data_IF_935521852026
#
_entry.id   IF_935521852026
#
_cell.length_a   1.000
_cell.length_b   1.000
_cell.length_c   1.000
_cell.angle_alpha   90.00
_cell.angle_beta   90.00
_cell.angle_gamma   90.00
#
_symmetry.space_group_name_H-M   'P 1'
#
loop_
_entity.id
_entity.type
_entity.pdbx_description
1 polymer ?
#
# COMPACT_ATOMS: atom_id res chain seq x y z
N UNK A 1 6.78 22.73 -61.31
CA UNK A 1 5.76 23.64 -61.42
C UNK A 1 5.39 24.21 -60.60
N UNK A 2 5.35 25.03 -59.86
CA UNK A 2 6.21 26.52 -59.94
C UNK A 2 5.94 26.63 -58.07
N UNK A 3 6.90 27.00 -57.38
CA UNK A 3 6.66 28.50 -57.56
C UNK A 3 5.76 29.48 -56.50
N UNK A 4 6.01 29.84 -55.72
CA UNK A 4 6.90 31.09 -55.07
C UNK A 4 6.72 31.78 -53.53
N UNK A 5 7.67 31.13 -53.33
CA UNK A 5 8.59 32.66 -52.76
C UNK A 5 7.90 34.06 -51.76
N UNK A 6 8.78 34.22 -50.88
CA UNK A 6 9.31 35.16 -50.17
C UNK A 6 8.30 36.43 -49.94
N UNK A 7 8.33 37.27 -48.80
CA UNK A 7 8.44 38.54 -48.34
C UNK A 7 9.15 38.24 -46.68
N UNK A 8 10.81 39.14 -46.96
CA UNK A 8 10.84 39.61 -45.91
C UNK A 8 10.69 41.19 -45.63
N UNK A 9 9.77 41.27 -44.35
CA UNK A 9 9.58 42.48 -43.71
C UNK A 9 10.83 42.90 -42.41
N UNK A 10 11.25 43.80 -42.65
CA UNK A 10 12.36 44.40 -41.78
C UNK A 10 11.64 45.33 -40.84
N UNK A 11 11.57 45.57 -39.95
CA UNK A 11 11.00 46.63 -39.09
C UNK A 11 12.21 47.31 -38.17
N UNK A 12 12.58 48.59 -38.20
CA UNK A 12 13.66 49.02 -37.92
C UNK A 12 13.26 49.51 -36.06
N UNK A 13 14.73 49.13 -35.60
CA UNK A 13 15.05 49.47 -34.39
C UNK A 13 14.46 51.43 -34.11
N UNK A 14 13.90 51.43 -33.31
CA UNK A 14 14.06 53.19 -32.75
C UNK A 14 14.62 53.00 -31.43
N UNK A 15 15.89 53.45 -31.23
CA UNK A 15 16.49 53.84 -29.71
C UNK A 15 16.12 54.86 -29.31
N UNK A 16 15.33 54.99 -28.37
CA UNK A 16 14.70 56.02 -27.63
C UNK A 16 15.66 56.29 -26.44
N UNK A 17 16.48 57.32 -26.14
CA UNK A 17 17.33 57.27 -24.64
C UNK A 17 16.61 58.36 -23.93
N UNK A 18 15.78 58.33 -23.31
CA UNK A 18 15.68 58.79 -21.73
C UNK A 18 16.29 59.12 -20.41
N UNK A 19 16.82 60.09 -19.99
CA UNK A 19 17.93 60.50 -19.00
C UNK A 19 17.22 60.16 -17.71
N UNK A 20 17.90 59.87 -16.64
CA UNK A 20 17.73 59.37 -15.39
C UNK A 20 16.95 60.19 -14.70
N UNK A 21 16.45 59.95 -13.73
CA UNK A 21 15.91 60.85 -12.47
C UNK A 21 16.52 59.91 -11.18
N UNK A 22 17.09 59.90 -10.49
CA UNK A 22 17.40 58.55 -9.08
C UNK A 22 16.35 59.61 -8.45
N UNK A 23 15.74 59.27 -7.61
CA UNK A 23 14.96 58.95 -6.78
C UNK A 23 15.01 57.59 -5.37
N UNK A 24 15.76 58.53 -4.52
CA UNK A 24 16.35 57.61 -3.41
C UNK A 24 15.49 57.28 -2.37
N UNK A 25 14.77 56.22 -2.62
CA UNK A 25 13.85 55.86 -1.64
C UNK A 25 14.51 54.90 -0.63
N UNK A 26 14.77 55.54 0.38
CA UNK A 26 14.99 55.27 1.83
C UNK A 26 13.76 54.41 2.41
N UNK A 27 13.51 52.76 2.37
CA UNK A 27 13.27 51.95 2.76
C UNK A 27 13.42 51.33 4.13
N UNK A 28 12.78 51.55 5.05
CA UNK A 28 12.84 51.31 6.46
C UNK A 28 12.19 50.36 6.59
N UNK A 29 13.28 48.98 6.49
CA UNK A 29 12.56 47.92 6.87
C UNK A 29 12.29 47.20 8.20
N UNK A 30 11.30 47.14 9.15
CA UNK A 30 10.53 47.01 10.11
C UNK A 30 10.47 45.76 9.69
N UNK A 31 11.42 45.26 10.44
CA UNK A 31 11.93 43.60 10.79
C UNK A 31 10.52 42.99 11.72
N UNK A 32 9.25 42.35 11.56
CA UNK A 32 8.81 41.64 12.10
C UNK A 32 8.85 40.23 12.00
N UNK A 33 9.47 40.45 13.31
CA UNK A 33 9.70 38.81 13.96
C UNK A 33 8.48 38.20 14.60
N UNK A 34 8.06 37.66 13.12
CA UNK A 34 7.07 36.42 13.10
C UNK A 34 7.57 35.39 14.00
N UNK A 35 7.62 35.13 15.53
CA UNK A 35 7.84 34.48 16.48
C UNK A 35 5.82 33.39 15.98
N UNK A 36 6.78 32.09 14.73
CA UNK A 36 5.94 31.40 14.44
C UNK A 36 5.98 30.59 15.98
N UNK A 37 5.34 29.75 16.46
CA UNK A 37 4.98 28.75 17.56
C UNK A 37 4.92 27.77 16.57
N UNK A 38 6.21 27.05 17.35
CA UNK A 38 6.50 25.92 16.35
C UNK A 38 5.43 24.84 16.82
N UNK A 39 4.39 24.46 16.47
CA UNK A 39 3.49 23.56 16.65
C UNK A 39 4.60 22.49 16.43
N UNK A 40 5.20 21.67 17.38
CA UNK A 40 5.58 20.26 17.54
C UNK A 40 4.99 19.33 16.90
N UNK A 41 5.19 19.10 15.38
CA UNK A 41 5.07 18.17 14.35
C UNK A 41 5.92 17.04 15.14
N UNK A 42 4.82 16.16 15.96
CA UNK A 42 5.43 14.48 15.78
C UNK A 42 6.17 13.99 15.09
N UNK A 43 7.57 13.91 15.26
CA UNK A 43 7.69 13.13 13.47
C UNK A 43 7.06 12.15 13.33
N UNK A 44 6.12 12.04 12.08
CA UNK A 44 5.35 10.36 12.13
C UNK A 44 6.70 9.71 11.99
N UNK A 45 6.52 8.21 12.61
CA UNK A 45 7.10 7.22 12.59
C UNK A 45 7.30 7.02 11.26
N UNK A 46 8.26 6.26 10.75
CA UNK A 46 8.91 5.77 9.61
C UNK A 46 7.82 5.63 8.53
N UNK A 47 7.70 6.67 7.60
CA UNK A 47 6.17 6.32 6.57
C UNK A 47 6.27 5.42 5.90
N UNK A 48 7.23 4.47 5.63
CA UNK A 48 7.10 3.41 5.28
C UNK A 48 7.95 2.04 5.89
N UNK A 49 7.42 1.05 5.83
CA UNK A 49 7.78 -0.47 6.28
C UNK A 49 8.21 -1.25 5.66
N UNK A 50 9.54 -2.09 5.38
CA UNK A 50 9.55 -3.42 5.00
C UNK A 50 9.33 -4.28 5.00
N UNK A 51 9.01 -5.11 5.06
CA UNK A 51 8.27 -6.56 5.35
C UNK A 51 8.89 -7.35 4.41
N UNK A 52 9.82 -8.22 5.10
CA UNK A 52 10.38 -9.71 4.30
C UNK A 52 9.27 -11.33 4.65
N UNK A 53 9.27 -11.67 3.81
CA UNK A 53 7.95 -13.01 3.66
C UNK A 53 9.00 -14.00 3.73
N UNK A 54 8.59 -14.97 4.53
CA UNK A 54 8.78 -16.29 4.39
C UNK A 54 7.82 -17.55 4.60
N UNK A 55 8.03 -18.44 3.50
CA UNK A 55 7.73 -19.46 3.00
C UNK A 55 7.56 -20.21 4.53
N UNK A 56 6.62 -21.40 4.24
CA UNK A 56 6.79 -22.78 5.07
C UNK A 56 8.01 -23.24 5.49
N UNK A 57 8.77 -23.45 5.02
CA UNK A 57 10.20 -23.67 5.55
C UNK A 57 10.81 -22.98 6.15
N UNK A 58 10.58 -21.55 6.43
CA UNK A 58 11.12 -20.28 6.63
C UNK A 58 12.02 -19.73 6.07
N UNK A 59 12.41 -20.00 4.58
CA UNK A 59 13.27 -18.95 3.59
C UNK A 59 12.77 -17.99 3.29
N UNK A 60 12.90 -17.04 2.99
CA UNK A 60 13.00 -15.78 2.32
C UNK A 60 12.32 -15.96 1.10
N UNK A 61 11.03 -15.47 0.72
CA UNK A 61 10.38 -15.70 -0.70
C UNK A 61 9.67 -14.81 -1.05
N UNK A 62 10.35 -13.49 -0.51
CA UNK A 62 10.01 -11.78 -1.08
C UNK A 62 10.08 -10.79 -0.02
N UNK A 63 9.08 -9.94 -1.00
CA UNK A 63 9.25 -8.69 0.32
C UNK A 63 7.96 -7.90 0.08
N UNK A 64 7.32 -6.87 0.70
CA UNK A 64 6.45 -5.99 0.86
C UNK A 64 6.42 -4.73 1.36
N UNK A 65 6.10 -3.55 0.39
CA UNK A 65 7.32 -2.30 1.40
C UNK A 65 5.26 -1.75 1.60
N UNK A 66 5.63 -0.97 2.25
CA UNK A 66 4.23 -0.12 3.14
C UNK A 66 4.64 1.05 2.68
N UNK A 67 4.01 2.10 1.89
CA UNK A 67 3.83 3.16 2.25
C UNK A 67 3.37 4.49 2.59
N UNK A 68 2.93 4.82 3.77
CA UNK A 68 2.24 5.86 4.04
C UNK A 68 2.25 6.96 3.20
N UNK A 69 1.06 7.54 2.88
CA UNK A 69 0.96 8.38 1.85
C UNK A 69 -0.38 9.50 1.84
N UNK A 70 -0.24 10.36 3.12
CA UNK A 70 -1.40 11.41 3.73
C UNK A 70 -2.47 9.88 4.03
N UNK A 71 -3.52 9.99 3.60
CA UNK A 71 -4.85 8.98 3.77
C UNK A 71 -4.54 8.18 2.96
N UNK A 72 -3.89 7.50 2.56
CA UNK A 72 -3.80 5.86 1.88
C UNK A 72 -2.12 5.35 2.20
N UNK A 73 -1.96 3.94 2.29
CA UNK A 73 -1.03 2.96 2.25
C UNK A 73 -0.57 2.97 0.27
N UNK A 74 0.14 2.97 -0.46
CA UNK A 74 1.06 2.25 -1.50
C UNK A 74 1.45 0.80 -0.82
N UNK A 75 0.85 0.18 -1.28
CA UNK A 75 1.60 -1.44 -0.85
C UNK A 75 2.51 -1.75 -2.09
N UNK A 76 3.25 -2.48 -2.24
CA UNK A 76 4.30 -2.90 -3.99
C UNK A 76 5.14 -3.91 -2.86
N UNK A 77 5.34 -5.03 -3.99
CA UNK A 77 6.24 -6.19 -3.07
C UNK A 77 6.66 -7.00 -4.45
N UNK A 78 7.25 -7.63 -4.00
CA UNK A 78 7.64 -9.04 -4.75
C UNK A 78 7.68 -10.13 -4.19
N UNK A 79 7.19 -11.28 -4.51
CA UNK A 79 7.40 -12.54 -4.33
C UNK A 79 8.18 -13.92 -5.31
N UNK A 80 8.55 -15.24 -4.85
CA UNK A 80 9.08 -15.92 -5.63
C UNK A 80 9.03 -17.25 -4.99
N UNK A 81 8.84 -18.61 -5.74
CA UNK A 81 8.97 -19.67 -5.93
C UNK A 81 7.77 -19.92 -4.47
N UNK A 82 6.27 -19.11 -5.38
CA UNK A 82 5.11 -19.99 -4.93
C UNK A 82 4.34 -20.05 -6.58
N UNK A 83 3.28 -20.96 -6.07
CA UNK A 83 2.56 -21.86 -7.06
C UNK A 83 2.12 -20.50 -8.59
N UNK A 84 2.19 -21.20 -9.47
CA UNK A 84 1.52 -20.38 -10.52
C UNK A 84 0.20 -19.93 -10.08
N UNK A 85 -0.67 -18.79 -10.31
CA UNK A 85 -2.17 -18.19 -10.19
C UNK A 85 -2.29 -17.12 -9.27
N UNK A 86 -3.83 -17.24 -9.17
CA UNK A 86 -4.11 -16.55 -8.46
C UNK A 86 -4.16 -16.65 -6.64
N UNK A 87 -3.89 -15.91 -5.75
CA UNK A 87 -3.31 -16.01 -4.27
C UNK A 87 -4.33 -14.88 -3.56
N UNK A 88 -4.69 -15.96 -2.39
CA UNK A 88 -5.17 -14.43 -1.64
C UNK A 88 -4.32 -13.65 -0.94
N UNK A 89 -4.23 -12.28 -0.83
CA UNK A 89 -3.37 -11.32 -0.26
C UNK A 89 -3.76 -10.60 1.01
N UNK A 90 -3.39 -11.00 2.33
CA UNK A 90 -4.49 -9.99 3.04
C UNK A 90 -3.28 -9.83 4.08
N UNK A 91 -3.74 -8.52 5.18
CA UNK A 91 -2.98 -8.23 6.11
C UNK A 91 -3.62 -9.02 7.10
N UNK A 92 -2.77 -9.86 8.05
CA UNK A 92 -3.80 -10.69 9.21
C UNK A 92 -3.58 -9.59 10.48
N UNK A 93 -4.43 -9.87 11.66
CA UNK A 93 -3.96 -9.18 12.63
C UNK A 93 -3.06 -9.03 14.07
N UNK A 94 -2.25 -9.92 13.92
CA UNK A 94 -0.97 -10.40 14.67
C UNK A 94 0.07 -10.41 13.64
N UNK A 95 1.22 -9.89 14.58
CA UNK A 95 2.59 -9.54 13.70
C UNK A 95 3.46 -10.99 14.48
N UNK A 96 2.58 -12.15 13.94
CA UNK A 96 3.73 -13.60 14.71
C UNK A 96 3.56 -14.30 13.02
N UNK A 97 4.25 -14.97 12.76
CA UNK A 97 4.89 -15.88 11.07
C UNK A 97 5.61 -16.99 11.89
N UNK A 98 4.55 -17.81 12.66
CA UNK A 98 5.24 -18.79 13.05
C UNK A 98 5.13 -20.26 12.05
N UNK A 99 5.73 -20.62 10.95
CA UNK A 99 5.41 -21.82 10.48
C UNK A 99 5.89 -23.05 10.92
N UNK A 100 6.13 -23.19 12.16
CA UNK A 100 5.55 -24.36 12.67
C UNK A 100 4.29 -24.62 13.90
N UNK A 101 3.64 -23.05 13.66
CA UNK A 101 2.22 -23.24 14.73
C UNK A 101 1.15 -24.45 14.98
N UNK A 102 0.75 -25.10 15.59
CA UNK A 102 0.65 -26.03 16.17
C UNK A 102 -1.23 -26.97 15.21
N UNK A 103 -1.68 -25.89 14.97
CA UNK A 103 -2.69 -25.49 14.07
C UNK A 103 -2.44 -25.66 12.49
N UNK A 104 -0.91 -25.27 12.00
CA UNK A 104 -1.05 -24.84 10.92
C UNK A 104 0.23 -24.26 10.53
N UNK A 105 0.85 -23.27 9.41
CA UNK A 105 1.69 -22.79 8.88
C UNK A 105 0.63 -21.04 9.41
N UNK A 106 1.75 -20.38 9.98
CA UNK A 106 1.20 -19.13 10.03
C UNK A 106 -0.09 -18.70 10.85
N UNK A 107 -0.85 -19.68 11.90
CA UNK A 107 -2.14 -19.65 12.28
C UNK A 107 -1.70 -18.48 13.16
N UNK A 108 -0.38 -18.42 13.95
CA UNK A 108 -0.48 -17.59 14.61
C UNK A 108 -0.35 -16.18 14.24
N UNK A 109 -0.82 -16.10 12.94
CA UNK A 109 -0.34 -14.26 12.73
C UNK A 109 -2.44 -14.17 12.84
N UNK A 110 -2.97 -14.94 13.54
CA UNK A 110 -4.69 -14.73 13.54
C UNK A 110 -5.37 -14.73 12.31
N UNK A 111 -6.61 -13.50 12.56
CA UNK A 111 -7.51 -13.78 11.31
C UNK A 111 -6.89 -12.62 10.26
N UNK A 112 -7.76 -11.94 9.51
CA UNK A 112 -7.57 -11.09 8.36
C UNK A 112 -8.13 -9.97 9.95
N UNK A 113 -7.55 -8.50 9.19
CA UNK A 113 -7.18 -7.27 10.21
C UNK A 113 -8.68 -7.04 9.96
N UNK A 114 -9.34 -6.94 10.96
CA UNK A 114 -11.01 -6.53 10.57
C UNK A 114 -10.98 -5.77 12.00
N UNK A 115 -11.07 -4.81 12.17
CA UNK A 115 -11.28 -3.51 13.26
C UNK A 115 -12.86 -3.38 13.30
N UNK A 116 -13.64 -3.50 12.47
CA UNK A 116 -14.78 -2.59 11.73
C UNK A 116 -15.58 -4.26 12.07
N UNK A 117 -15.23 -5.20 12.21
CA UNK A 117 -16.22 -6.62 12.19
C UNK A 117 -17.01 -7.13 11.61
N UNK A 118 -16.37 -6.45 9.85
CA UNK A 118 -17.64 -7.13 8.38
C UNK A 118 -17.22 -8.39 8.18
N UNK A 119 -17.90 -8.70 7.23
CA UNK A 119 -17.25 -10.31 6.32
C UNK A 119 -16.29 -10.03 5.55
N UNK A 120 -15.73 -11.39 5.10
CA UNK A 120 -15.01 -11.01 3.89
C UNK A 120 -14.90 -10.31 3.04
N UNK A 121 -14.15 -9.55 2.04
CA UNK A 121 -14.39 -8.50 1.23
C UNK A 121 -14.73 -7.21 1.53
N UNK A 122 -14.71 -6.91 2.89
CA UNK A 122 -14.85 -6.20 3.65
C UNK A 122 -14.14 -5.44 4.85
N UNK A 123 -13.49 -6.80 4.75
CA UNK A 123 -12.29 -6.62 6.35
C UNK A 123 -11.18 -5.04 5.86
N UNK A 124 -11.25 -4.89 6.53
CA UNK A 124 -9.59 -3.74 6.22
C UNK A 124 -8.27 -4.79 5.81
N UNK A 125 -8.03 -5.69 6.16
CA UNK A 125 -6.83 -6.25 5.50
C UNK A 125 -7.22 -7.11 4.12
N UNK A 126 -7.97 -6.94 3.81
CA UNK A 126 -8.34 -7.58 2.60
C UNK A 126 -7.90 -6.87 1.32
N UNK A 127 -6.84 -7.21 0.68
CA UNK A 127 -6.39 -6.80 -0.18
C UNK A 127 -6.33 -7.25 -1.48
N UNK A 128 -5.85 -6.41 -2.77
CA UNK A 128 -6.00 -7.64 -4.02
C UNK A 128 -5.37 -8.74 -4.53
N UNK A 129 -5.55 -9.65 -5.10
CA UNK A 129 -4.77 -11.23 -5.01
C UNK A 129 -3.68 -11.11 -5.97
N UNK A 130 -3.11 -11.48 -5.35
CA UNK A 130 -1.30 -11.45 -5.76
C UNK A 130 -1.44 -12.33 -6.82
N UNK A 131 -1.35 -12.52 -8.28
CA UNK A 131 -1.39 -13.12 -9.46
C UNK A 131 0.16 -13.69 -9.16
N UNK A 132 0.53 -15.13 -9.16
CA UNK A 132 2.08 -15.60 -9.63
C UNK A 132 1.76 -16.05 -11.11
N UNK A 133 3.00 -16.04 -11.90
CA UNK A 133 3.18 -16.12 -13.45
C UNK A 133 4.16 -17.15 -12.84
N UNK A 134 3.43 -18.22 -14.42
CA UNK A 134 4.28 -19.25 -14.73
C UNK A 134 5.83 -19.90 -13.89
N UNK A 135 6.65 -19.01 -14.08
CA UNK A 135 7.96 -18.69 -13.48
C UNK A 135 7.98 -18.85 -12.05
N UNK A 136 6.91 -18.77 -11.53
CA UNK A 136 6.64 -18.31 -10.05
C UNK A 136 6.75 -17.01 -9.12
N UNK A 137 7.36 -16.27 -10.05
CA UNK A 137 7.45 -14.98 -9.85
C UNK A 137 5.56 -14.00 -9.47
N UNK A 138 5.66 -12.83 -9.08
CA UNK A 138 4.53 -12.60 -8.53
C UNK A 138 5.31 -10.69 -8.25
N UNK A 139 4.73 -10.02 -8.66
CA UNK A 139 4.79 -8.42 -8.35
C UNK A 139 3.49 -7.82 -8.09
N UNK A 140 3.30 -6.52 -7.51
CA UNK A 140 1.92 -6.31 -6.80
C UNK A 140 2.24 -4.89 -6.65
N UNK A 141 1.39 -3.65 -6.96
CA UNK A 141 1.52 -2.34 -6.66
C UNK A 141 0.45 -1.59 -6.88
N UNK A 142 -0.01 -1.42 -5.66
CA UNK A 142 -1.62 -0.58 -5.26
C UNK A 142 -1.66 0.38 -4.12
N UNK A 143 -2.84 1.08 -4.48
CA UNK A 143 -2.97 1.46 -2.80
C UNK A 143 -4.19 1.48 -2.56
N UNK A 144 -4.27 1.98 -0.94
CA UNK A 144 -5.55 1.24 -0.65
C UNK A 144 -5.64 2.52 0.70
N UNK A 145 -6.82 2.96 1.04
CA UNK A 145 -7.58 3.53 2.14
C UNK A 145 -8.15 3.31 3.40
N UNK A 146 -8.19 1.59 3.29
CA UNK A 146 -8.77 0.65 4.16
C UNK A 146 -7.93 0.30 5.97
N UNK A 147 -6.49 0.73 5.16
CA UNK A 147 -5.66 1.21 6.53
C UNK A 147 -4.74 1.90 6.94
N UNK A 148 -3.96 2.18 7.89
CA UNK A 148 -2.66 2.80 8.09
C UNK A 148 -1.84 2.24 8.24
N UNK A 149 -0.42 2.57 8.49
CA UNK A 149 0.90 2.21 9.11
C UNK A 149 0.59 2.30 10.09
N UNK A 150 0.39 2.84 10.74
CA UNK A 150 -0.12 3.30 12.51
C UNK A 150 -0.88 2.63 13.12
N UNK A 151 -2.08 1.91 12.49
CA UNK A 151 -3.39 0.92 12.40
C UNK A 151 -3.03 -0.54 12.41
N UNK A 152 -1.45 -0.68 11.78
CA UNK A 152 -1.32 -1.98 11.49
C UNK A 152 0.04 -2.50 12.44
N UNK A 153 0.21 -0.98 12.70
CA UNK A 153 1.54 -1.03 13.74
C UNK A 153 1.16 -0.96 15.49
N UNK A 154 0.31 -1.45 15.66
CA UNK A 154 -0.33 -1.47 17.35
C UNK A 154 0.19 -2.40 18.27
N UNK A 155 0.05 -2.72 19.62
CA UNK A 155 0.78 -3.67 20.46
C UNK A 155 1.78 -4.78 19.95
N UNK A 156 0.55 -5.56 19.29
CA UNK A 156 0.86 -6.40 18.89
C UNK A 156 1.10 -7.00 17.32
N UNK A 157 1.41 -5.76 16.56
CA UNK A 157 1.57 -5.62 15.09
C UNK A 157 0.59 -6.39 14.08
N UNK A 158 1.11 -6.63 13.17
CA UNK A 158 0.10 -7.55 11.86
C UNK A 158 1.36 -8.04 11.27
N UNK A 159 0.27 -8.98 10.13
CA UNK A 159 1.26 -9.57 9.28
C UNK A 159 0.46 -9.40 7.60
N UNK A 160 1.81 -9.75 6.48
CA UNK A 160 1.31 -9.92 5.52
C UNK A 160 1.08 -11.06 5.15
N UNK A 161 0.15 -11.19 4.37
CA UNK A 161 -0.09 -13.17 4.31
C UNK A 161 -0.23 -13.41 2.99
N UNK A 162 -0.25 -14.30 2.23
CA UNK A 162 -0.15 -15.12 1.09
C UNK A 162 -0.66 -16.34 1.30
N UNK A 163 -2.03 -16.40 0.59
CA UNK A 163 -2.71 -17.79 1.18
C UNK A 163 -2.46 -19.19 -0.74
N UNK A 164 -2.43 -19.90 -0.47
CA UNK A 164 -2.27 -21.29 -1.18
C UNK A 164 -3.67 -20.93 -2.30
N UNK A 165 -4.09 -20.44 -2.45
CA UNK A 165 -5.46 -20.63 -3.02
C UNK A 165 -5.78 -19.50 -3.53
N UNK A 166 -7.06 -19.43 -4.18
CA UNK A 166 -8.06 -18.05 -5.18
C UNK A 166 -8.85 -17.60 -3.62
N UNK A 167 -8.40 -16.27 -4.00
CA UNK A 167 -9.60 -15.49 -2.88
C UNK A 167 -11.04 -15.37 -3.92
N UNK A 168 -12.16 -15.93 -2.89
CA UNK A 168 -13.34 -15.36 -4.02
C UNK A 168 -14.17 -13.97 -3.65
N UNK A 169 -13.20 -12.83 -3.19
CA UNK A 169 -13.23 -11.68 -2.86
C UNK A 169 -15.03 -10.98 -2.75
N UNK A 170 -15.15 -12.01 -1.50
CA UNK A 170 -17.04 -12.49 -1.42
C UNK A 170 -18.16 -12.25 -2.71
N UNK A 171 -17.62 -12.52 -3.93
CA UNK A 171 -18.54 -12.59 -5.33
C UNK A 171 -19.28 -14.30 -4.62
N UNK A 172 -20.43 -13.87 -3.78
CA UNK A 172 -21.14 -15.14 -3.45
C UNK A 172 -22.47 -15.38 -4.67
N UNK A 173 -22.59 -15.46 -5.41
CA UNK A 173 -23.69 -15.71 -5.73
C UNK A 173 -25.12 -16.19 -4.74
N UNK A 174 -26.22 -15.82 -5.12
CA UNK A 174 -27.64 -16.70 -4.68
C UNK A 174 -27.71 -18.10 -4.83
N UNK A 175 -26.92 -18.38 -5.87
CA UNK A 175 -27.16 -20.22 -6.00
C UNK A 175 -25.79 -20.92 -5.36
N UNK A 176 -24.82 -20.13 -4.52
CA UNK A 176 -24.26 -20.37 -3.70
C UNK A 176 -24.44 -21.40 -2.54
N UNK A 177 -24.14 -22.72 -2.07
CA UNK A 177 -24.09 -23.58 -0.98
C UNK A 177 -22.73 -23.96 -0.75
N UNK A 178 -22.97 -24.08 0.94
CA UNK A 178 -22.04 -24.50 1.58
C UNK A 178 -22.46 -25.93 2.63
N UNK A 179 -21.96 -27.37 2.04
CA UNK A 179 -22.16 -28.30 2.58
C UNK A 179 -23.57 -28.76 2.77
N UNK A 180 -24.14 -28.12 0.97
CA UNK A 180 -25.83 -28.41 0.63
C UNK A 180 -26.21 -27.39 1.62
N UNK A 181 -26.33 -26.33 2.26
CA UNK A 181 -26.81 -25.24 2.74
C UNK A 181 -26.63 -23.82 1.29
N UNK A 182 -28.01 -23.73 1.54
CA UNK A 182 -27.80 -22.22 0.61
C UNK A 182 -27.18 -21.16 1.56
N UNK A 183 -26.18 -20.56 0.75
CA UNK A 183 -25.98 -19.05 1.51
C UNK A 183 -24.08 -19.53 1.75
N UNK A 184 -23.26 -19.01 2.35
CA UNK A 184 -21.39 -19.08 2.58
C UNK A 184 -22.06 -19.14 3.90
N UNK A 185 -20.80 -20.37 4.13
CA UNK A 185 -20.94 -20.50 5.85
C UNK A 185 -19.52 -19.45 6.23
N UNK A 186 -19.33 -19.77 7.60
CA UNK A 186 -18.19 -18.78 8.48
C UNK A 186 -16.92 -19.05 7.80
N UNK A 187 -16.36 -20.41 7.24
CA UNK A 187 -15.42 -19.90 7.03
C UNK A 187 -15.05 -18.72 5.43
N UNK A 188 -16.16 -19.31 4.61
CA UNK A 188 -16.25 -18.14 2.94
C UNK A 188 -16.41 -17.08 3.92
N UNK A 189 -17.31 -16.62 4.94
CA UNK A 189 -17.43 -15.01 5.07
C UNK A 189 -15.90 -14.52 5.63
N UNK A 190 -15.49 -15.42 6.80
CA UNK A 190 -14.35 -14.85 7.06
C UNK A 190 -12.65 -15.19 6.90
N UNK A 191 -12.78 -16.19 5.28
CA UNK A 191 -11.41 -16.25 4.96
C UNK A 191 -11.57 -15.85 3.39
N UNK A 192 -12.45 -15.82 2.99
CA UNK A 192 -12.57 -15.65 1.01
C UNK A 192 -12.08 -17.24 0.48
N UNK A 193 -12.25 -18.32 1.05
CA UNK A 193 -12.09 -19.34 0.63
C UNK A 193 -10.51 -19.88 0.08
N UNK A 194 -9.78 -18.62 0.43
CA UNK A 194 -8.34 -18.81 -0.13
C UNK A 194 -6.97 -19.50 0.76
N UNK A 195 -8.13 -21.09 1.99
CA UNK A 195 -6.94 -22.06 1.85
C UNK A 195 -5.83 -21.59 2.67
N UNK A 196 -4.93 -22.57 2.92
CA UNK A 196 -3.87 -22.51 3.90
C UNK A 196 -2.66 -21.33 3.69
N UNK A 197 -1.74 -20.83 4.53
CA UNK A 197 -1.03 -20.16 4.64
C UNK A 197 0.19 -20.18 3.77
N UNK A 198 0.87 -19.93 3.41
CA UNK A 198 2.33 -20.61 2.32
C UNK A 198 3.10 -19.26 2.56
N UNK A 199 2.83 -18.01 2.78
CA UNK A 199 4.37 -16.97 2.78
C UNK A 199 3.98 -15.77 3.80
N UNK A 200 4.52 -15.37 4.85
CA UNK A 200 4.03 -14.63 5.56
C UNK A 200 5.47 -13.42 6.32
N UNK A 201 4.78 -12.21 6.72
CA UNK A 201 5.57 -11.30 7.31
C UNK A 201 5.57 -10.78 8.03
N UNK A 202 6.39 -10.22 9.19
CA UNK A 202 5.42 -9.30 10.21
C UNK A 202 5.84 -8.03 9.95
N UNK A 203 4.75 -7.27 10.00
CA UNK A 203 4.64 -5.79 10.43
C UNK A 203 5.12 -5.68 12.25
N UNK A 204 6.09 -5.02 12.02
CA UNK A 204 6.12 -5.04 13.61
C UNK A 204 5.41 -3.61 14.38
N UNK A 205 4.96 -3.98 15.88
CA UNK A 205 4.66 -2.65 16.56
C UNK A 205 5.48 -1.17 16.29
N UNK A 206 5.07 -0.09 16.43
CA UNK A 206 5.76 1.04 16.88
C UNK A 206 6.42 0.72 17.93
N UNK A 207 7.97 0.62 18.19
CA UNK A 207 8.78 0.93 19.41
C UNK A 207 8.53 2.74 19.84
N UNK A 208 7.92 2.69 20.81
CA UNK A 208 7.57 4.11 21.51
C UNK A 208 8.92 4.51 22.54
#
# INVERSE_FOLDING_TARGET
MDEVSKVMGRSKVRRLMLAGVSAVIVVASVLATNATAGTDRKHPGSSAVRVELIGVDGAAVGWVMLHQMRDKVVVSGLAQGLTPGFHGFHIHAVGVCDPAAPTGPFVSAGGHYNPTLLNHGDHAGDMPPLLVTTDGHAYTSFATDRFSLDSLRDVDGSAVMVHAGRDNLANIPARYTAGGVAGPDSATLGTGDAGSRVACGVINPLVH
#
